data_IF_422268932978
#
_entry.id   IF_422268932978
#
_cell.length_a   1.000
_cell.length_b   1.000
_cell.length_c   1.000
_cell.angle_alpha   90.00
_cell.angle_beta   90.00
_cell.angle_gamma   90.00
#
_symmetry.space_group_name_H-M   'P 1'
#
loop_
_entity.id
_entity.type
_entity.pdbx_description
1 polymer ?
#
# COMPACT_ATOMS: atom_id res chain seq x y z
N UNK A 1 -26.24 1.60 -5.79
CA UNK A 1 -26.19 1.00 -4.34
C UNK A 1 -24.76 0.72 -4.53
N UNK A 2 -24.35 -0.36 -5.18
CA UNK A 2 -23.08 -0.92 -5.22
C UNK A 2 -22.09 -0.03 -5.48
N UNK A 3 -21.85 1.18 -6.15
CA UNK A 3 -20.57 2.19 -6.55
C UNK A 3 -20.56 2.88 -5.08
N UNK A 4 -21.74 2.90 -4.00
CA UNK A 4 -21.47 3.90 -3.07
C UNK A 4 -20.58 2.83 -2.16
N UNK A 5 -20.93 1.69 -2.06
CA UNK A 5 -20.30 1.12 -0.71
C UNK A 5 -18.79 1.17 -1.38
N UNK A 6 -17.97 1.11 -2.58
CA UNK A 6 -17.23 1.31 -3.19
C UNK A 6 -16.28 2.71 -3.31
N UNK A 7 -16.39 3.34 -3.04
CA UNK A 7 -16.37 5.17 -3.19
C UNK A 7 -16.55 5.27 -1.17
N UNK A 8 -17.30 4.68 -0.60
CA UNK A 8 -16.49 4.41 1.19
C UNK A 8 -15.89 3.61 1.37
N UNK A 9 -15.55 2.60 1.04
CA UNK A 9 -14.09 1.80 0.75
C UNK A 9 -13.31 2.47 0.40
N UNK A 10 -12.89 3.11 -0.90
CA UNK A 10 -12.02 3.85 -1.09
C UNK A 10 -11.08 5.17 -0.53
N UNK A 11 -12.25 6.08 0.27
CA UNK A 11 -12.44 7.13 0.92
C UNK A 11 -11.61 6.34 2.45
N UNK A 12 -12.27 5.27 3.12
CA UNK A 12 -11.43 4.95 4.19
C UNK A 12 -9.89 4.18 3.99
N UNK A 13 -9.46 3.55 2.90
CA UNK A 13 -8.27 3.01 2.69
C UNK A 13 -7.33 4.22 2.06
N UNK A 14 -7.90 5.86 1.46
CA UNK A 14 -7.27 6.85 1.08
C UNK A 14 -7.21 7.66 2.17
N UNK A 15 -7.86 7.40 3.17
CA UNK A 15 -7.17 8.79 4.47
C UNK A 15 -6.64 7.18 5.52
N UNK A 16 -6.35 6.29 5.53
CA UNK A 16 -5.33 5.92 6.12
C UNK A 16 -3.97 5.69 5.93
N UNK A 17 -3.33 6.06 6.96
CA UNK A 17 -1.97 6.22 6.83
C UNK A 17 -0.99 5.09 7.39
N UNK A 18 -1.85 3.53 7.83
CA UNK A 18 -1.60 2.32 7.69
C UNK A 18 -1.87 1.68 6.46
N UNK A 19 -1.98 0.28 6.31
CA UNK A 19 -2.08 -0.36 5.42
C UNK A 19 -3.69 -1.26 6.88
N UNK A 20 -4.91 -0.81 5.35
CA UNK A 20 -6.17 -1.09 5.94
C UNK A 20 -6.95 -2.48 5.94
N UNK A 21 -6.99 -3.26 7.74
CA UNK A 21 -7.12 -4.76 7.43
C UNK A 21 -8.64 -4.83 6.62
N UNK A 22 -8.42 -5.99 6.16
CA UNK A 22 -10.33 -6.23 5.86
C UNK A 22 -11.08 -6.56 7.01
N UNK A 23 -10.63 -7.58 8.18
CA UNK A 23 -11.41 -7.03 9.39
C UNK A 23 -11.85 -5.58 10.24
N UNK A 24 -10.75 -5.41 9.80
CA UNK A 24 -11.16 -3.46 9.86
C UNK A 24 -12.38 -2.41 9.31
N UNK A 25 -12.07 -3.08 7.87
CA UNK A 25 -12.86 -2.31 7.18
C UNK A 25 -14.19 -2.96 7.39
N UNK A 26 -14.49 -4.06 7.46
CA UNK A 26 -16.06 -5.02 7.47
C UNK A 26 -16.06 -4.49 9.13
N UNK A 27 -15.10 -4.31 10.14
CA UNK A 27 -15.92 -4.22 11.57
C UNK A 27 -16.64 -2.53 11.18
N UNK A 28 -15.65 -1.53 10.29
CA UNK A 28 -16.56 -0.43 10.08
C UNK A 28 -17.52 -0.47 9.44
N UNK A 29 -17.99 -1.05 8.38
CA UNK A 29 -19.15 -1.19 7.75
C UNK A 29 -20.18 -2.51 8.02
N UNK A 30 -20.23 -2.56 9.04
CA UNK A 30 -21.19 -3.46 9.58
C UNK A 30 -22.46 -4.07 9.24
N UNK A 31 -23.05 -2.68 8.72
CA UNK A 31 -24.35 -2.77 8.23
C UNK A 31 -24.27 -3.30 6.89
N UNK A 32 -23.06 -3.32 6.46
CA UNK A 32 -23.31 -4.60 4.90
C UNK A 32 -22.82 -5.94 5.24
N UNK A 33 -23.31 -7.35 4.51
CA UNK A 33 -22.60 -8.27 4.16
C UNK A 33 -21.23 -8.56 3.61
N UNK A 34 -20.63 -9.36 4.60
CA UNK A 34 -18.90 -9.15 4.28
C UNK A 34 -18.72 -9.72 3.17
N UNK A 35 -19.83 -10.74 2.49
CA UNK A 35 -19.33 -10.89 1.03
C UNK A 35 -19.45 -9.85 -0.10
N UNK A 36 -20.10 -8.56 0.27
CA UNK A 36 -20.70 -7.96 -0.42
C UNK A 36 -19.40 -6.36 -0.36
N UNK A 37 -19.19 -6.28 0.81
CA UNK A 37 -17.43 -5.49 1.17
C UNK A 37 -16.07 -6.69 0.30
N UNK A 38 -16.27 -7.65 0.79
CA UNK A 38 -15.12 -8.64 -0.33
C UNK A 38 -14.93 -8.56 -1.62
N UNK A 39 -16.38 -8.58 -2.33
CA UNK A 39 -16.48 -8.12 -3.45
C UNK A 39 -16.35 -6.94 -3.96
N UNK A 40 -16.72 -5.97 -3.34
CA UNK A 40 -16.64 -4.46 -3.45
C UNK A 40 -15.05 -4.13 -3.40
N UNK A 41 -14.31 -4.86 -2.82
CA UNK A 41 -12.96 -4.50 -2.66
C UNK A 41 -11.80 -4.91 -3.82
N UNK A 42 -12.38 -6.00 -4.16
CA UNK A 42 -12.38 -6.82 -5.44
C UNK A 42 -12.52 -6.16 -6.77
N UNK A 43 -13.63 -5.46 -7.05
CA UNK A 43 -13.98 -4.86 -8.20
C UNK A 43 -13.40 -3.30 -7.74
N UNK A 44 -12.84 -2.86 -6.87
CA UNK A 44 -11.95 -1.64 -6.84
C UNK A 44 -10.92 -1.54 -7.10
N UNK A 45 -9.96 -3.03 -6.46
CA UNK A 45 -8.63 -3.25 -6.91
C UNK A 45 -8.55 -3.75 -8.64
N UNK A 46 -9.71 -4.13 -9.38
CA UNK A 46 -9.13 -4.56 -10.62
C UNK A 46 -9.98 -3.25 -11.69
N UNK A 47 -10.34 -2.01 -10.52
CA UNK A 47 -10.46 -0.59 -11.41
C UNK A 47 -9.15 0.01 -11.29
N UNK A 48 -8.62 0.13 -10.58
CA UNK A 48 -7.15 0.33 -10.41
C UNK A 48 -6.06 0.14 -11.11
N UNK A 49 -6.30 -1.20 -11.68
CA UNK A 49 -5.48 -2.37 -12.37
C UNK A 49 -5.62 -1.72 -14.04
N UNK A 50 -6.84 -1.74 -13.79
CA UNK A 50 -6.82 -1.40 -15.60
C UNK A 50 -7.00 0.49 -16.50
N UNK A 51 -6.40 0.98 -15.56
CA UNK A 51 -6.77 2.60 -15.64
C UNK A 51 -5.26 2.87 -15.43
N UNK A 52 -4.23 3.49 -16.18
CA UNK A 52 -2.94 4.07 -16.59
C UNK A 52 -2.83 5.47 -15.82
N UNK A 53 -3.30 5.00 -14.52
CA UNK A 53 -2.84 5.61 -13.11
C UNK A 53 -1.92 6.18 -12.87
N UNK A 54 -1.55 7.41 -12.09
CA UNK A 54 -0.12 8.00 -11.17
C UNK A 54 -0.57 6.76 -10.38
N UNK A 55 -1.79 6.75 -9.53
CA UNK A 55 -2.11 5.65 -7.91
C UNK A 55 -2.22 4.22 -8.30
N UNK A 56 -2.28 3.83 -7.68
CA UNK A 56 -2.57 1.90 -6.82
C UNK A 56 -3.15 1.60 -6.17
N UNK A 57 -4.25 0.71 -6.37
CA UNK A 57 -4.02 0.23 -4.69
C UNK A 57 -4.09 -1.27 -4.54
N UNK A 58 -3.01 -1.51 -3.88
CA UNK A 58 -2.30 -2.73 -3.31
C UNK A 58 -3.17 -3.39 -1.82
N UNK A 59 -2.74 -4.73 -2.69
CA UNK A 59 -2.90 -5.49 -1.26
C UNK A 59 -1.72 -6.11 -0.69
N UNK A 60 -1.58 -5.88 0.74
CA UNK A 60 -0.52 -6.82 1.04
C UNK A 60 -0.94 -7.44 2.35
N UNK A 61 0.43 -7.88 2.76
CA UNK A 61 -0.07 -8.71 4.04
C UNK A 61 -0.30 -7.67 5.69
N UNK A 62 -0.69 -6.83 5.69
CA UNK A 62 -1.35 -5.69 5.97
C UNK A 62 -2.01 -5.35 5.76
N UNK A 63 -3.10 -5.64 4.94
CA UNK A 63 -4.13 -4.97 4.66
C UNK A 63 -4.00 -4.16 3.00
N UNK A 64 -4.96 -3.45 3.27
CA UNK A 64 -5.32 -2.56 1.25
C UNK A 64 -4.51 -0.99 2.09
N UNK A 65 -3.76 -0.44 0.88
CA UNK A 65 -3.55 0.68 0.98
C UNK A 65 -3.34 1.43 -0.33
N UNK A 66 -3.23 2.65 -0.76
CA UNK A 66 -2.87 3.51 -2.01
C UNK A 66 -1.15 3.49 -2.17
N UNK A 67 -0.76 3.57 -2.53
CA UNK A 67 0.49 3.67 -3.64
C UNK A 67 1.06 4.61 -4.77
N UNK A 68 1.85 4.82 -5.17
CA UNK A 68 2.13 5.55 -6.60
C UNK A 68 2.57 4.45 -7.46
N UNK A 69 2.28 4.78 -8.95
CA UNK A 69 2.93 3.83 -9.49
C UNK A 69 4.56 4.02 -9.50
N UNK A 70 5.35 2.96 -9.73
CA UNK A 70 6.35 2.66 -9.61
C UNK A 70 7.20 3.11 -10.95
N UNK A 71 6.16 3.51 -11.62
CA UNK A 71 6.65 4.03 -13.42
C UNK A 71 7.22 5.25 -12.55
N UNK A 72 6.34 6.37 -11.85
CA UNK A 72 6.69 7.57 -11.07
C UNK A 72 7.74 7.70 -10.29
N UNK A 73 8.55 6.79 -10.04
CA UNK A 73 9.31 7.13 -8.98
C UNK A 73 10.77 7.95 -9.25
N UNK A 74 11.08 8.24 -10.25
CA UNK A 74 11.93 9.18 -10.86
C UNK A 74 11.56 10.36 -10.24
N UNK A 75 10.25 11.29 -10.18
CA UNK A 75 9.30 12.56 -9.78
C UNK A 75 9.10 12.45 -8.60
N UNK A 76 8.73 11.06 -7.66
CA UNK A 76 8.34 11.52 -6.56
C UNK A 76 10.15 11.20 -5.57
N UNK A 77 10.79 10.53 -5.67
CA UNK A 77 12.05 11.19 -5.20
C UNK A 77 12.71 12.15 -5.52
N UNK A 78 12.40 13.05 -6.58
CA UNK A 78 12.82 14.64 -6.69
C UNK A 78 11.71 15.14 -6.08
N UNK A 79 10.59 15.31 -6.17
CA UNK A 79 9.56 16.17 -4.98
C UNK A 79 10.08 15.71 -3.25
N UNK A 80 10.54 14.85 -2.92
CA UNK A 80 10.90 14.65 -1.70
C UNK A 80 12.76 14.82 -1.28
N UNK A 81 13.55 14.94 -1.95
CA UNK A 81 14.70 15.25 -2.39
C UNK A 81 15.25 14.31 -1.48
N UNK A 82 14.91 12.96 -1.91
CA UNK A 82 15.59 11.12 -1.53
C UNK A 82 16.50 11.69 -2.52
N UNK A 83 17.83 11.16 -2.09
CA UNK A 83 18.92 11.08 -2.45
C UNK A 83 18.98 9.35 -2.63
N UNK A 84 19.82 9.13 -3.68
CA UNK A 84 20.26 7.54 -3.82
C UNK A 84 20.69 7.11 -2.42
N UNK A 85 20.11 6.30 -1.53
CA UNK A 85 20.77 5.57 -0.39
C UNK A 85 22.31 4.47 -1.29
N UNK A 86 23.45 5.32 -1.35
CA UNK A 86 24.87 4.30 -1.89
C UNK A 86 23.62 2.77 -1.54
N UNK A 87 23.80 1.74 -2.77
CA UNK A 87 23.42 0.69 -2.13
C UNK A 87 24.77 0.15 -1.68
N UNK A 88 24.75 -0.11 -0.95
CA UNK A 88 26.40 -0.92 0.68
C UNK A 88 26.85 -2.14 -0.48
N UNK A 89 27.83 -1.82 -0.70
CA UNK A 89 28.78 -2.69 -1.40
C UNK A 89 28.82 -4.05 -0.64
N UNK A 90 28.96 -5.19 -1.08
CA UNK A 90 29.22 -6.05 -0.64
C UNK A 90 30.17 -6.25 0.80
N UNK A 91 31.59 -5.53 0.63
CA UNK A 91 31.87 -5.48 1.94
C UNK A 91 31.11 -4.31 3.19
N UNK A 92 30.69 -3.44 2.75
CA UNK A 92 30.05 -2.45 3.61
C UNK A 92 28.68 -3.57 4.49
N UNK A 93 28.13 -4.27 3.62
CA UNK A 93 27.45 -5.77 4.24
C UNK A 93 27.84 -6.88 5.11
N UNK A 94 29.30 -7.22 4.83
CA UNK A 94 29.74 -8.14 5.49
C UNK A 94 30.04 -7.46 6.38
N UNK A 95 30.42 -5.85 6.80
CA UNK A 95 31.02 -5.10 7.72
C UNK A 95 30.01 -5.04 8.80
N UNK A 96 28.67 -4.25 8.32
CA UNK A 96 27.54 -4.02 8.98
C UNK A 96 26.68 -5.82 10.03
N UNK A 97 26.83 -6.83 8.71
CA UNK A 97 26.67 -8.13 9.78
C UNK A 97 27.11 -8.55 10.59
N UNK A 98 28.75 -8.27 10.45
CA UNK A 98 29.52 -8.83 11.93
C UNK A 98 29.10 -7.70 13.08
N UNK A 99 29.16 -6.15 12.65
CA UNK A 99 28.70 -5.50 14.50
C UNK A 99 27.56 -6.14 14.49
N UNK A 100 26.47 -6.35 13.34
CA UNK A 100 25.09 -6.64 14.16
C UNK A 100 25.06 -8.21 14.63
N UNK A 101 25.81 -9.07 14.47
CA UNK A 101 25.76 -10.71 15.07
C UNK A 101 26.90 -10.53 16.17
N UNK A 102 27.86 -9.62 15.96
CA UNK A 102 28.65 -9.60 17.84
C UNK A 102 28.75 -8.38 18.35
N UNK A 103 27.87 -7.37 18.23
CA UNK A 103 27.41 -5.98 18.78
C UNK A 103 27.78 -6.59 20.17
N UNK A 104 28.86 -6.21 21.17
CA UNK A 104 28.88 -6.21 22.85
C UNK A 104 27.55 -5.71 23.36
#
# INVERSE_FOLDING_TARGET
MKNRLKEVIESLIFISLEPLTLEKIKNVLQEYPEEQVEQAIKELLESYLTNERGIQLLQSAGGYLFSTSPEHDLWIRRLFKLERKAKLSPAALEALSAIAYHQP
#
